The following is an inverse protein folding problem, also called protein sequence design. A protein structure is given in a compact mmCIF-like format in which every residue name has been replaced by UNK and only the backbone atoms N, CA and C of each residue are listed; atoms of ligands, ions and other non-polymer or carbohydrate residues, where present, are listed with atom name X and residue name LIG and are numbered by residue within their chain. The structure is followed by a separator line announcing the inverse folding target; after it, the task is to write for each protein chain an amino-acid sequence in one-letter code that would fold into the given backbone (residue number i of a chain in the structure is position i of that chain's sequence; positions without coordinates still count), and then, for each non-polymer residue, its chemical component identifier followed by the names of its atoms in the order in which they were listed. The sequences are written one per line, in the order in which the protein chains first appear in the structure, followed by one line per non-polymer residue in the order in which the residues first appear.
data_IF_619708551491
#
_entry.id   IF_619708551491
#
_cell.length_a   1.000
_cell.length_b   1.000
_cell.length_c   1.000
_cell.angle_alpha   90.00
_cell.angle_beta   90.00
_cell.angle_gamma   90.00
#
_symmetry.space_group_name_H-M   'P 1'
#
loop_
_entity.id
_entity.type
_entity.pdbx_description
1 polymer ?
#
# COMPACT_ATOMS: atom_id res chain seq x y z
N UNK A 1 21.55 -9.01 -0.92
CA UNK A 1 21.48 -7.95 0.37
C UNK A 1 20.77 -8.08 1.10
N UNK A 2 21.57 -9.32 2.45
CA UNK A 2 21.12 -9.40 3.02
C UNK A 2 20.24 -8.71 4.48
N UNK A 3 19.31 -8.39 4.60
CA UNK A 3 18.67 -7.49 5.51
C UNK A 3 18.62 -8.27 6.81
N UNK A 4 19.68 -7.83 7.51
CA UNK A 4 20.41 -8.20 8.81
C UNK A 4 19.45 -7.45 9.91
N UNK A 5 18.67 -6.46 9.42
CA UNK A 5 18.00 -5.15 10.94
C UNK A 5 16.77 -5.71 11.73
N UNK A 6 16.94 -6.04 12.61
CA UNK A 6 15.81 -6.75 13.31
C UNK A 6 14.56 -6.03 13.42
N UNK A 7 14.87 -4.82 13.51
CA UNK A 7 13.47 -3.89 13.28
C UNK A 7 13.20 -3.27 11.70
N UNK A 8 11.92 -3.32 11.38
CA UNK A 8 11.58 -2.29 10.61
C UNK A 8 10.67 -1.71 10.70
N UNK A 9 10.94 -0.38 9.75
CA UNK A 9 9.47 0.97 10.03
C UNK A 9 8.76 1.03 8.49
N UNK A 10 7.76 0.56 8.27
CA UNK A 10 6.88 1.10 6.80
C UNK A 10 6.21 2.10 7.08
N UNK A 11 6.91 3.48 6.15
CA UNK A 11 5.61 4.26 6.19
C UNK A 11 5.35 4.97 4.72
N UNK A 12 4.17 5.51 4.56
CA UNK A 12 3.77 5.68 3.27
C UNK A 12 2.44 5.37 2.97
N UNK A 13 1.84 6.06 1.71
CA UNK A 13 1.14 5.45 1.45
C UNK A 13 0.34 4.68 0.13
N UNK A 14 1.70 4.02 -0.26
CA UNK A 14 1.51 3.10 -1.37
C UNK A 14 1.76 1.82 -0.62
N UNK A 15 0.23 1.15 -0.25
CA UNK A 15 -0.33 -0.14 0.18
C UNK A 15 0.46 -1.44 -0.50
N UNK A 16 0.69 -0.97 -1.93
CA UNK A 16 1.05 -2.56 -2.59
C UNK A 16 2.79 -2.57 -2.58
N UNK A 17 3.11 -0.91 -2.98
CA UNK A 17 4.46 -1.10 -3.06
C UNK A 17 5.56 -1.81 -1.73
N UNK A 18 4.31 -1.09 0.14
CA UNK A 18 4.65 -1.70 1.01
C UNK A 18 4.81 -3.16 1.13
N UNK A 19 3.38 -3.54 0.97
CA UNK A 19 3.41 -5.33 0.92
C UNK A 19 4.40 -5.56 0.34
N UNK A 20 4.36 -5.14 -0.86
CA UNK A 20 5.17 -6.19 -1.83
C UNK A 20 7.15 -5.86 -1.19
N UNK A 21 7.16 -4.98 -0.28
CA UNK A 21 8.37 -5.17 -0.25
C UNK A 21 8.32 -5.91 1.17
N UNK A 22 7.40 -5.97 1.86
CA UNK A 22 7.48 -6.87 3.22
C UNK A 22 7.69 -7.73 2.77
N UNK A 23 6.42 -8.14 2.15
CA UNK A 23 6.60 -9.62 1.91
C UNK A 23 7.76 -10.19 1.74
N UNK A 24 8.87 -9.41 0.42
CA UNK A 24 9.97 -10.06 0.06
C UNK A 24 10.86 -10.06 1.33
N UNK A 25 10.35 -9.19 2.86
CA UNK A 25 11.73 -9.46 3.32
C UNK A 25 11.73 -10.54 4.59
N UNK A 26 9.93 -10.68 4.43
CA UNK A 26 9.48 -11.74 5.31
C UNK A 26 9.72 -12.95 4.65
N UNK A 27 9.84 -13.01 3.11
CA UNK A 27 10.41 -14.25 2.56
C UNK A 27 12.16 -14.60 2.57
N UNK A 28 12.72 -13.42 2.90
CA UNK A 28 14.09 -13.19 3.60
C UNK A 28 14.31 -14.26 4.70
N UNK A 29 13.24 -14.13 5.67
CA UNK A 29 14.22 -14.56 6.75
C UNK A 29 13.27 -15.75 7.50
N UNK A 30 12.04 -16.20 6.21
CA UNK A 30 11.20 -17.48 6.12
C UNK A 30 12.26 -18.71 6.27
N UNK A 31 12.19 -19.15 6.83
CA UNK A 31 12.21 -21.20 6.79
C UNK A 31 10.99 -22.27 6.90
N UNK A 32 10.70 -23.16 6.82
CA UNK A 32 9.42 -23.91 6.64
C UNK A 32 8.77 -23.77 8.50
N UNK A 33 9.85 -23.59 9.52
CA UNK A 33 9.01 -23.63 10.71
C UNK A 33 9.20 -22.17 11.28
N UNK A 34 8.99 -20.78 10.42
CA UNK A 34 9.48 -19.59 10.74
C UNK A 34 8.07 -19.38 11.19
N UNK A 35 7.89 -18.92 12.57
CA UNK A 35 6.42 -18.06 13.07
C UNK A 35 5.70 -16.95 12.69
N UNK A 36 4.90 -16.43 12.31
CA UNK A 36 4.50 -15.14 12.00
C UNK A 36 3.26 -15.03 12.63
N UNK A 37 3.51 -14.17 13.59
CA UNK A 37 2.47 -13.17 14.19
C UNK A 37 2.13 -11.86 14.23
N UNK A 38 0.32 -11.85 13.85
CA UNK A 38 0.40 -10.43 13.11
C UNK A 38 -0.73 -9.77 14.32
N UNK A 39 -0.31 -8.28 15.26
CA UNK A 39 -1.40 -7.26 15.89
C UNK A 39 -1.64 -6.25 14.91
N UNK A 40 -3.18 -5.95 15.34
CA UNK A 40 -3.55 -4.98 14.94
C UNK A 40 -4.05 -4.61 16.02
N UNK A 41 -3.53 -2.73 15.84
CA UNK A 41 -3.39 -2.55 17.30
C UNK A 41 -4.61 -1.66 17.31
N UNK A 42 -5.75 -1.43 16.47
CA UNK A 42 -6.97 -0.97 16.83
C UNK A 42 -8.01 -2.04 17.49
N UNK A 43 -7.22 -3.40 17.82
CA UNK A 43 -7.77 -4.78 18.27
C UNK A 43 -6.64 -5.19 19.95
N UNK A 44 -5.54 -5.01 19.61
CA UNK A 44 -4.35 -5.38 20.03
C UNK A 44 -3.78 -4.25 21.13
N UNK A 45 -2.91 -5.02 22.30
CA UNK A 45 -2.02 -3.99 23.41
C UNK A 45 -1.12 -3.77 22.93
N UNK A 46 -0.33 -2.81 23.07
CA UNK A 46 1.48 -3.16 23.16
C UNK A 46 1.89 -3.88 24.36
N UNK A 47 1.55 -4.44 25.32
CA UNK A 47 2.26 -5.54 26.41
C UNK A 47 2.06 -6.98 25.47
N UNK A 48 0.62 -6.95 25.21
CA UNK A 48 0.64 -8.52 23.82
C UNK A 48 1.84 -8.13 23.18
N UNK A 49 2.13 -7.32 22.04
CA UNK A 49 3.40 -7.62 21.40
C UNK A 49 4.40 -7.79 22.29
N UNK A 50 4.69 -7.28 23.25
CA UNK A 50 6.01 -6.98 24.01
C UNK A 50 5.95 -8.67 24.50
N UNK A 51 4.99 -9.08 25.45
CA UNK A 51 5.31 -10.20 25.72
C UNK A 51 5.55 -11.63 24.86
N UNK A 52 4.91 -11.50 23.43
CA UNK A 52 5.38 -12.20 22.38
C UNK A 52 6.77 -12.31 22.24
N UNK A 53 7.40 -10.35 21.55
CA UNK A 53 8.28 -10.38 21.69
C UNK A 53 9.61 -10.52 22.16
N UNK A 54 9.51 -11.15 23.31
CA UNK A 54 10.31 -11.12 24.46
C UNK A 54 10.53 -12.78 24.64
N UNK A 55 9.48 -13.08 24.66
CA UNK A 55 9.19 -15.16 24.53
C UNK A 55 10.62 -15.73 23.89
N UNK A 56 11.06 -16.31 24.00
CA UNK A 56 11.85 -17.36 22.62
C UNK A 56 11.19 -18.11 22.05
N UNK A 57 11.15 -18.59 20.72
CA UNK A 57 10.32 -19.81 20.18
C UNK A 57 10.72 -20.59 20.54
N UNK A 58 10.32 -21.80 20.36
CA UNK A 58 10.36 -22.96 21.27
C UNK A 58 11.01 -24.52 19.99
N UNK A 59 11.09 -23.96 19.04
CA UNK A 59 11.26 -24.84 17.62
C UNK A 59 11.62 -24.15 16.57
N UNK A 60 11.79 -22.85 17.06
CA UNK A 60 12.19 -21.76 15.51
C UNK A 60 13.84 -21.09 16.21
N UNK A 61 14.35 -21.03 15.03
CA UNK A 61 15.71 -20.30 15.38
C UNK A 61 15.30 -18.45 15.46
N UNK A 62 13.91 -17.99 14.42
CA UNK A 62 13.25 -17.17 14.71
C UNK A 62 12.37 -17.01 14.38
N UNK A 63 11.21 -15.76 15.07
CA UNK A 63 9.75 -15.05 14.52
C UNK A 63 9.95 -14.00 14.52
N UNK A 64 8.83 -13.81 13.49
CA UNK A 64 8.34 -12.74 12.99
C UNK A 64 7.02 -11.78 13.37
N UNK A 65 7.41 -10.50 14.23
CA UNK A 65 5.92 -10.03 14.22
C UNK A 65 5.51 -8.55 12.98
N UNK A 66 4.67 -9.38 13.07
CA UNK A 66 4.00 -7.55 12.46
C UNK A 66 2.71 -6.68 12.82
N UNK A 67 3.15 -5.46 13.07
CA UNK A 67 1.92 -4.55 14.19
C UNK A 67 1.60 -3.78 13.12
N UNK A 68 0.34 -3.85 13.01
CA UNK A 68 -0.36 -2.98 11.73
C UNK A 68 -1.14 -1.81 12.63
N UNK A 69 -1.98 -1.23 11.82
CA UNK A 69 -2.78 0.22 12.36
C UNK A 69 -1.62 1.25 13.88
N UNK A 70 -0.42 1.20 13.52
CA UNK A 70 0.38 1.51 14.86
C UNK A 70 0.24 2.50 15.43
N UNK A 71 -1.57 3.17 16.12
CA UNK A 71 -2.21 4.30 16.52
C UNK A 71 -1.36 4.89 17.54
N UNK A 72 -0.22 3.98 18.30
CA UNK A 72 0.41 4.69 19.50
C UNK A 72 1.26 5.89 18.78
N UNK A 73 1.53 6.05 17.58
CA UNK A 73 2.87 6.41 16.71
C UNK A 73 1.58 7.94 16.49
N UNK A 74 0.45 7.98 16.70
CA UNK A 74 -0.08 9.11 16.47
C UNK A 74 -0.11 10.22 17.35
N UNK A 75 -0.59 11.66 16.79
CA UNK A 75 -0.62 12.40 17.87
C UNK A 75 -1.52 12.31 19.02
N UNK A 76 -2.68 11.46 18.98
CA UNK A 76 -3.89 10.99 19.81
C UNK A 76 -3.46 9.30 20.64
N UNK A 77 -2.39 9.07 20.30
CA UNK A 77 -2.25 8.04 20.81
C UNK A 77 -2.88 7.18 22.25
N UNK A 78 -3.71 6.24 22.34
CA UNK A 78 -4.14 6.10 23.75
C UNK A 78 -3.56 5.10 24.54
N UNK A 79 -1.95 5.31 24.04
CA UNK A 79 -0.92 4.39 24.56
C UNK A 79 -0.58 4.71 26.24
N UNK A 80 -0.50 3.72 27.10
CA UNK A 80 0.17 3.95 28.87
C UNK A 80 1.42 4.27 29.13
N UNK A 81 1.53 5.17 29.92
CA UNK A 81 3.08 6.04 29.61
C UNK A 81 4.14 4.76 30.09
N UNK A 82 3.70 3.94 30.53
CA UNK A 82 4.47 2.43 31.17
C UNK A 82 4.64 1.81 30.60
N UNK A 83 3.99 1.79 29.53
CA UNK A 83 3.61 0.50 27.92
C UNK A 83 4.73 0.95 26.87
N UNK A 84 4.21 2.64 26.79
CA UNK A 84 5.28 3.39 26.05
C UNK A 84 6.43 2.92 26.45
N UNK A 85 7.34 3.30 27.47
CA UNK A 85 8.47 3.10 27.92
C UNK A 85 9.24 1.69 27.85
N UNK A 86 8.15 0.43 28.59
CA UNK A 86 8.29 -1.03 28.43
C UNK A 86 8.66 -1.00 26.58
N UNK A 87 7.73 -0.25 25.79
CA UNK A 87 8.26 -1.10 24.39
C UNK A 87 9.37 -0.01 23.17
N UNK A 88 9.78 1.44 24.25
CA UNK A 88 11.43 1.81 24.21
C UNK A 88 12.35 0.83 24.38
N UNK A 89 12.15 0.71 25.72
CA UNK A 89 13.49 -0.21 26.18
C UNK A 89 13.84 -1.47 25.73
N UNK A 90 12.46 -2.37 24.75
CA UNK A 90 12.57 -3.01 23.95
C UNK A 90 13.43 -2.74 22.60
N UNK A 91 12.67 -1.52 21.62
CA UNK A 91 13.56 -1.02 20.93
C UNK A 91 14.96 -0.79 20.92
N UNK A 92 15.63 -0.23 21.86
CA UNK A 92 16.74 -0.14 22.45
C UNK A 92 17.50 -1.90 22.32
N UNK A 93 16.63 -2.90 22.99
CA UNK A 93 17.93 -4.09 23.10
C UNK A 93 16.52 -5.06 22.46
N UNK A 94 16.53 -5.30 21.19
CA UNK A 94 15.33 -6.09 20.47
C UNK A 94 15.93 -7.70 21.04
N UNK A 95 15.17 -8.39 21.08
CA UNK A 95 15.41 -10.11 20.94
C UNK A 95 16.00 -10.48 19.67
N UNK A 96 16.86 -10.82 19.74
CA UNK A 96 17.88 -10.96 18.23
C UNK A 96 17.30 -13.15 17.52
N UNK A 97 16.15 -13.32 18.73
CA UNK A 97 15.11 -14.14 17.57
C UNK A 97 13.78 -13.59 17.07
N UNK A 98 14.07 -12.82 16.85
CA UNK A 98 12.50 -11.52 16.82
C UNK A 98 12.96 -10.82 15.80
N UNK A 99 12.26 -10.87 14.54
CA UNK A 99 12.18 -9.36 13.63
C UNK A 99 10.67 -9.31 13.99
N UNK A 100 11.05 -7.87 14.13
CA UNK A 100 9.63 -6.40 14.11
C UNK A 100 9.65 -5.66 13.03
N UNK A 101 8.44 -5.86 12.73
CA UNK A 101 7.85 -5.39 11.56
C UNK A 101 6.61 -3.77 11.96
N UNK A 102 7.32 -2.84 11.95
CA UNK A 102 5.69 -2.05 12.27
C UNK A 102 5.50 -1.51 10.83
N UNK A 103 4.42 -1.33 10.77
CA UNK A 103 3.45 -1.39 9.36
C UNK A 103 2.40 0.21 9.83
N UNK A 104 3.21 1.03 9.41
CA UNK A 104 2.77 2.76 9.48
C UNK A 104 2.33 3.10 8.42
N UNK A 105 1.64 2.39 7.57
CA UNK A 105 0.81 2.13 6.18
C UNK A 105 -0.53 3.18 6.51
N UNK A 106 -0.46 4.84 5.30
CA UNK A 106 -1.46 5.39 5.54
C UNK A 106 -1.84 6.10 7.18
N UNK A 107 -0.70 5.79 7.99
CA UNK A 107 -0.95 6.73 9.67
C UNK A 107 0.05 7.61 9.63
N UNK A 108 -0.71 8.82 9.80
CA UNK A 108 0.19 10.50 9.94
C UNK A 108 0.73 10.43 11.47
N UNK A 109 1.90 10.31 11.16
CA UNK A 109 3.03 10.01 12.54
C UNK A 109 3.15 11.11 13.17
N UNK A 110 2.80 11.25 14.41
CA UNK A 110 3.88 12.62 15.27
C UNK A 110 5.19 12.48 15.53
N UNK A 111 5.27 13.25 15.05
CA UNK A 111 7.11 13.70 14.90
C UNK A 111 7.96 13.32 16.19
N UNK A 112 6.61 14.07 17.18
CA UNK A 112 7.69 14.48 18.75
C UNK A 112 7.19 12.87 19.21
N UNK A 113 6.06 11.96 18.66
CA UNK A 113 6.15 10.84 19.77
C UNK A 113 7.35 9.66 20.45
N UNK A 114 7.77 9.84 21.45
CA UNK A 114 8.97 9.22 21.91
C UNK A 114 9.49 7.70 21.42
N UNK A 115 7.86 7.06 21.08
CA UNK A 115 8.69 5.43 20.85
C UNK A 115 9.28 5.76 18.73
N UNK A 116 8.39 6.79 18.33
CA UNK A 116 8.91 7.11 16.49
C UNK A 116 10.21 7.79 16.64
N UNK A 117 10.68 8.25 17.62
CA UNK A 117 12.09 9.09 17.46
C UNK A 117 12.84 7.52 18.17
N UNK A 118 13.00 7.03 18.75
CA UNK A 118 13.69 5.75 18.92
C UNK A 118 13.46 4.72 17.53
N UNK A 119 12.08 4.77 17.12
CA UNK A 119 11.86 3.92 16.13
C UNK A 119 13.30 4.48 15.13
N UNK A 120 12.88 5.77 14.92
CA UNK A 120 14.41 6.68 13.66
C UNK A 120 15.53 6.20 13.69
N UNK A 121 16.02 5.40 15.11
CA UNK A 121 17.48 5.37 15.70
C UNK A 121 17.88 4.38 15.02
N UNK A 122 17.19 3.28 15.26
CA UNK A 122 17.16 1.75 15.68
C UNK A 122 16.49 0.90 14.76
N UNK A 123 15.49 1.26 13.96
CA UNK A 123 14.83 0.88 12.86
C UNK A 123 15.67 1.08 11.39
N UNK A 124 15.68 0.22 10.64
CA UNK A 124 15.32 0.28 9.42
C UNK A 124 13.96 0.94 8.64
N UNK A 125 14.02 2.22 7.99
CA UNK A 125 12.82 2.60 7.92
C UNK A 125 12.66 2.65 6.26
N UNK A 126 11.73 2.07 5.70
CA UNK A 126 11.17 1.72 4.20
C UNK A 126 9.95 3.02 4.06
N UNK A 127 10.02 3.83 3.47
CA UNK A 127 9.07 4.57 3.14
C UNK A 127 9.11 4.58 1.72
N UNK A 128 7.33 4.52 1.23
CA UNK A 128 7.12 4.88 -0.19
C UNK A 128 6.32 5.66 0.08
N UNK A 129 5.81 7.06 -0.65
CA UNK A 129 4.97 7.86 -0.55
C UNK A 129 4.22 7.69 -1.89
N UNK A 130 3.11 8.26 -1.99
CA UNK A 130 1.92 8.44 -3.12
C UNK A 130 3.14 8.26 -4.42
N UNK A 131 3.30 6.93 -5.41
CA UNK A 131 3.91 6.40 -6.44
C UNK A 131 3.56 7.22 -7.71
N UNK A 132 4.65 7.99 -8.46
CA UNK A 132 4.27 8.60 -9.65
C UNK A 132 3.57 7.47 -10.72
N UNK A 133 2.86 8.37 -11.94
CA UNK A 133 2.46 7.13 -12.44
C UNK A 133 3.14 6.25 -13.23
N UNK A 134 4.27 6.77 -14.01
CA UNK A 134 5.55 5.89 -14.16
C UNK A 134 6.22 4.66 -13.30
N UNK A 135 5.85 5.15 -12.07
CA UNK A 135 6.21 3.90 -10.82
C UNK A 135 5.09 3.34 -11.09
N UNK A 136 3.61 3.49 -11.13
CA UNK A 136 2.96 2.44 -11.00
C UNK A 136 2.29 1.28 -12.46
N UNK A 137 2.97 2.31 -13.70
CA UNK A 137 3.20 1.41 -15.02
C UNK A 137 3.92 0.72 -15.13
N UNK A 138 5.37 0.98 -14.30
CA UNK A 138 6.36 0.01 -14.16
C UNK A 138 6.29 -1.07 -13.13
N UNK A 139 5.19 -0.99 -12.12
CA UNK A 139 4.48 -1.98 -11.50
C UNK A 139 3.63 -3.13 -11.92
N UNK A 140 2.86 -2.60 -13.15
CA UNK A 140 1.79 -2.99 -13.79
C UNK A 140 2.69 -3.99 -14.89
N UNK A 141 3.35 -3.29 -15.79
CA UNK A 141 4.55 -4.24 -16.42
C UNK A 141 4.82 -5.49 -15.81
N UNK A 142 5.78 -5.18 -14.79
CA UNK A 142 6.50 -6.43 -13.98
C UNK A 142 5.44 -7.12 -13.33
N UNK A 143 4.26 -6.84 -13.27
CA UNK A 143 3.28 -7.73 -12.55
C UNK A 143 2.60 -8.97 -13.83
N UNK A 144 2.77 -8.27 -15.07
CA UNK A 144 2.17 -9.30 -15.65
C UNK A 144 3.46 -9.94 -16.23
N UNK A 145 4.18 -9.37 -16.24
CA UNK A 145 5.73 -10.22 -16.79
C UNK A 145 5.92 -11.37 -15.67
N UNK A 146 6.05 -11.67 -14.20
CA UNK A 146 5.42 -11.86 -13.78
C UNK A 146 4.69 -13.45 -13.39
N UNK A 147 3.68 -13.37 -14.14
CA UNK A 147 3.13 -14.06 -14.61
C UNK A 147 3.13 -15.08 -16.19
N UNK A 148 4.47 -14.49 -16.68
CA UNK A 148 4.97 -14.58 -18.26
C UNK A 148 3.87 -14.39 -18.91
N UNK A 149 3.06 -12.97 -18.93
CA UNK A 149 2.18 -12.30 -19.98
C UNK A 149 2.94 -11.02 -20.38
N UNK A 150 2.49 -10.08 -21.50
CA UNK A 150 2.98 -9.49 -21.97
C UNK A 150 1.80 -8.30 -22.22
N UNK A 151 2.08 -7.20 -21.59
CA UNK A 151 1.10 -5.73 -22.38
C UNK A 151 1.29 -5.14 -23.42
N UNK A 152 0.48 -4.60 -24.08
CA UNK A 152 1.02 -3.10 -24.80
C UNK A 152 0.50 -2.33 -24.68
N UNK A 153 1.61 -0.96 -24.61
CA UNK A 153 1.62 0.01 -24.29
C UNK A 153 0.41 1.27 -24.28
N UNK A 154 -0.55 0.83 -25.35
CA UNK A 154 -1.62 1.34 -25.62
C UNK A 154 -2.85 0.78 -25.10
N UNK A 155 -2.83 -0.57 -24.45
CA UNK A 155 -3.57 -1.11 -23.34
C UNK A 155 -2.88 -0.55 -22.03
N UNK A 156 -2.09 -0.83 -21.48
CA UNK A 156 -1.15 -0.03 -20.08
C UNK A 156 -1.73 1.25 -19.99
N UNK A 157 -1.75 2.42 -21.17
CA UNK A 157 -2.11 3.74 -20.95
C UNK A 157 -4.06 3.71 -21.00
N UNK A 158 -4.68 2.68 -21.72
CA UNK A 158 -5.82 2.92 -21.44
C UNK A 158 -6.37 2.09 -20.00
N UNK A 159 -5.85 1.16 -19.83
CA UNK A 159 -6.24 0.41 -18.11
C UNK A 159 -5.70 1.59 -17.09
N UNK A 160 -4.85 2.37 -17.14
CA UNK A 160 -4.64 3.88 -16.39
C UNK A 160 -5.56 4.53 -16.11
N UNK A 161 -6.10 4.80 -18.05
CA UNK A 161 -7.17 5.55 -17.99
C UNK A 161 -8.28 5.44 -17.03
N UNK A 162 -8.36 4.11 -17.26
CA UNK A 162 -9.74 3.61 -17.16
C UNK A 162 -9.99 3.68 -15.32
N UNK A 163 -8.86 3.22 -14.43
CA UNK A 163 -8.33 3.19 -13.10
C UNK A 163 -8.06 4.03 -12.08
N UNK A 164 -7.01 4.79 -12.89
CA UNK A 164 -6.22 5.64 -12.62
C UNK A 164 -4.68 5.73 -11.34
N UNK A 165 -4.57 5.86 -10.30
CA UNK A 165 -3.49 5.43 -9.50
C UNK A 165 -4.21 4.48 -7.52
N UNK A 166 -5.56 4.20 -8.25
CA UNK A 166 -6.19 2.73 -7.08
C UNK A 166 -5.34 1.92 -7.13
N UNK A 167 -4.45 1.27 -6.41
CA UNK A 167 -3.34 0.29 -6.68
C UNK A 167 -4.03 -1.24 -6.01
N UNK A 168 -4.94 -1.13 -5.55
CA UNK A 168 -5.73 -2.57 -4.85
C UNK A 168 -6.97 -2.56 -6.29
N UNK A 169 -7.19 -2.05 -6.89
CA UNK A 169 -8.44 -2.31 -7.64
C UNK A 169 -7.50 -2.21 -9.30
N UNK A 170 -6.40 -1.72 -9.31
CA UNK A 170 -5.73 -2.28 -10.58
C UNK A 170 -4.71 -3.68 -10.06
N UNK A 171 -4.70 -3.77 -8.66
CA UNK A 171 -4.38 -5.59 -8.63
C UNK A 171 -5.58 -6.21 -8.80
N UNK A 172 -6.60 -6.25 -8.64
CA UNK A 172 -7.91 -7.09 -9.37
C UNK A 172 -8.22 -7.01 -10.45
N UNK A 173 -8.10 -5.78 -11.41
CA UNK A 173 -7.93 -5.88 -12.94
C UNK A 173 -6.89 -6.53 -13.25
N UNK A 174 -5.90 -6.30 -12.76
CA UNK A 174 -4.68 -7.03 -13.42
C UNK A 174 -4.55 -8.87 -13.02
N UNK A 175 -5.39 -9.21 -11.55
CA UNK A 175 -5.65 -10.71 -11.88
C UNK A 175 -6.31 -11.52 -12.85
N UNK A 176 -7.64 -10.23 -12.87
CA UNK A 176 -8.58 -10.80 -13.82
C UNK A 176 -7.82 -10.94 -15.77
N UNK A 177 -7.40 -10.04 -15.79
CA UNK A 177 -6.73 -10.01 -16.91
C UNK A 177 -5.76 -11.16 -17.39
N UNK A 178 -4.93 -11.38 -16.35
CA UNK A 178 -3.99 -12.41 -15.94
C UNK A 178 -4.53 -13.86 -16.11
N UNK A 179 -5.75 -13.88 -15.57
CA UNK A 179 -6.69 -15.37 -15.82
C UNK A 179 -7.21 -15.21 -17.29
N UNK A 180 -7.63 -13.99 -17.40
CA UNK A 180 -8.29 -14.67 -19.02
C UNK A 180 -7.63 -14.76 -20.19
N UNK A 181 -6.24 -14.12 -20.06
CA UNK A 181 -5.15 -13.96 -21.51
C UNK A 181 -4.20 -15.59 -21.20
N UNK A 182 -3.83 -15.94 -19.99
CA UNK A 182 -3.56 -16.92 -19.59
C UNK A 182 -1.94 -17.20 -20.29
N UNK A 183 -1.55 -17.71 -19.32
CA UNK A 183 0.00 -17.70 -19.45
C UNK A 183 0.90 -17.68 -20.58
N UNK A 184 1.58 -16.68 -21.12
CA UNK A 184 2.13 -16.60 -22.47
C UNK A 184 1.15 -16.09 -23.36
N UNK A 185 0.31 -15.46 -22.72
CA UNK A 185 -0.87 -14.59 -23.52
C UNK A 185 -0.26 -12.97 -23.46
N UNK A 186 -0.80 -12.39 -24.23
CA UNK A 186 -0.59 -10.77 -24.23
C UNK A 186 -1.72 -10.15 -24.10
N UNK A 187 -2.17 -9.11 -23.36
CA UNK A 187 -3.34 -8.01 -23.20
C UNK A 187 -3.22 -6.89 -23.83
N UNK A 188 -4.12 -6.61 -24.86
CA UNK A 188 -4.85 -5.72 -25.59
C UNK A 188 -5.77 -4.62 -25.49
N UNK A 189 -5.77 -4.03 -25.85
CA UNK A 189 -6.74 -2.72 -25.55
C UNK A 189 -8.44 -3.53 -25.76
N UNK A 190 -8.27 -4.31 -26.35
CA UNK A 190 -9.60 -4.90 -26.61
C UNK A 190 -10.01 -5.75 -25.54
N UNK A 191 -9.07 -6.39 -24.72
CA UNK A 191 -9.59 -7.24 -23.49
C UNK A 191 -9.32 -6.15 -22.53
N UNK A 192 -8.87 -5.11 -22.29
CA UNK A 192 -9.38 -4.00 -21.21
C UNK A 192 -10.84 -3.15 -21.59
N UNK A 193 -11.50 -3.23 -22.49
CA UNK A 193 -12.80 -2.70 -23.42
C UNK A 193 -13.27 -3.68 -22.46
N UNK A 194 -13.24 -5.01 -22.83
CA UNK A 194 -14.23 -5.79 -22.73
C UNK A 194 -14.41 -6.61 -21.26
N UNK A 195 -13.28 -6.31 -20.06
CA UNK A 195 -13.47 -6.51 -18.88
C UNK A 195 -12.72 -5.73 -17.59
N UNK A 196 -12.21 -4.64 -18.18
CA UNK A 196 -12.38 -3.56 -16.93
C UNK A 196 -13.23 -2.62 -17.35
N UNK A 197 -13.65 -1.95 -15.97
CA UNK A 197 -15.17 -1.49 -16.10
C UNK A 197 -14.37 0.18 -15.99
N UNK A 198 -15.07 1.14 -16.85
CA UNK A 198 -14.75 2.41 -16.02
C UNK A 198 -14.77 2.82 -14.97
N UNK A 199 -14.06 3.04 -14.28
CA UNK A 199 -14.08 4.84 -12.78
C UNK A 199 -14.73 5.72 -12.82
N UNK A 200 -16.13 5.64 -12.56
CA UNK A 200 -16.46 6.88 -12.46
C UNK A 200 -15.94 8.19 -11.80
N UNK A 201 -15.22 7.80 -10.58
CA UNK A 201 -14.53 8.35 -10.17
C UNK A 201 -13.46 9.03 -10.27
N UNK A 202 -12.68 7.90 -11.61
CA UNK A 202 -11.39 8.57 -12.34
C UNK A 202 -11.61 9.16 -12.85
N UNK A 203 -12.60 9.17 -13.79
CA UNK A 203 -12.89 9.94 -15.15
C UNK A 203 -13.27 11.19 -14.71
N UNK A 204 -13.76 11.62 -12.77
CA UNK A 204 -14.05 12.52 -12.32
C UNK A 204 -12.45 13.45 -11.90
N UNK A 205 -11.74 12.68 -11.62
CA UNK A 205 -10.09 12.99 -11.59
C UNK A 205 -9.83 13.45 -12.80
N UNK A 206 -9.74 12.95 -13.61
CA UNK A 206 -9.36 12.89 -15.33
C UNK A 206 -9.91 14.59 -15.61
N UNK A 207 -10.86 14.27 -15.49
CA UNK A 207 -11.97 16.07 -15.74
C UNK A 207 -11.46 17.38 -14.72
N UNK A 208 -11.15 17.06 -13.88
CA UNK A 208 -10.41 17.85 -12.84
C UNK A 208 -8.91 17.89 -13.30
N UNK A 209 -8.47 17.47 -13.74
CA UNK A 209 -6.77 17.56 -14.02
C UNK A 209 -6.98 18.22 -15.61
N UNK A 210 -8.17 18.16 -16.82
CA UNK A 210 -7.96 18.27 -17.37
C UNK A 210 -8.45 20.23 -17.11
N UNK A 211 -9.60 20.32 -16.39
CA UNK A 211 -9.96 22.22 -16.38
C UNK A 211 -8.39 22.87 -15.82
N UNK A 212 -7.67 21.97 -14.50
CA UNK A 212 -6.69 22.82 -13.94
C UNK A 212 -5.59 22.99 -14.93
N UNK A 213 -5.48 21.86 -16.50
CA UNK A 213 -4.41 21.94 -17.31
C UNK A 213 -4.99 22.84 -18.57
N UNK A 214 -6.13 23.79 -18.52
CA UNK A 214 -6.94 24.56 -19.27
C UNK A 214 -6.92 23.59 -20.66
N UNK A 215 -6.88 22.53 -20.78
CA UNK A 215 -6.90 21.07 -21.72
C UNK A 215 -8.95 21.25 -21.76
N UNK A 216 -9.47 22.64 -22.67
CA UNK A 216 -10.61 22.74 -22.84
C UNK A 216 -11.57 21.59 -23.79
N UNK A 217 -10.53 20.78 -24.44
CA UNK A 217 -11.01 19.75 -25.54
C UNK A 217 -11.55 18.60 -24.83
N UNK A 218 -10.10 18.48 -23.71
CA UNK A 218 -10.48 17.25 -23.16
C UNK A 218 -11.47 16.80 -22.08
N UNK A 219 -11.42 18.33 -21.55
CA UNK A 219 -12.17 19.10 -20.60
C UNK A 219 -14.12 17.92 -21.40
N UNK A 220 -14.27 19.18 -22.14
CA UNK A 220 -15.50 19.40 -22.94
C UNK A 220 -15.90 17.37 -23.16
N UNK A 221 -15.36 16.98 -23.65
CA UNK A 221 -15.30 15.33 -23.99
C UNK A 221 -15.16 14.35 -22.72
N UNK A 222 -14.58 14.92 -21.72
CA UNK A 222 -14.83 13.79 -20.79
C UNK A 222 -15.65 13.92 -19.89
N UNK A 223 -16.12 15.44 -20.30
CA UNK A 223 -17.45 15.71 -19.19
C UNK A 223 -18.92 15.30 -20.01
N UNK A 224 -18.84 15.26 -21.16
CA UNK A 224 -19.89 14.23 -22.31
C UNK A 224 -20.17 13.09 -22.13
N UNK A 225 -18.98 12.15 -21.53
CA UNK A 225 -18.59 10.84 -21.31
C UNK A 225 -19.74 10.76 -20.09
N UNK A 226 -18.73 11.39 -18.77
CA UNK A 226 -19.57 11.91 -17.73
C UNK A 226 -21.12 12.14 -17.78
N UNK A 227 -21.77 12.51 -18.10
CA UNK A 227 -23.48 13.08 -18.27
C UNK A 227 -24.03 11.95 -19.09
N UNK A 228 -23.66 11.28 -19.95
CA UNK A 228 -24.03 10.43 -21.08
C UNK A 228 -24.14 9.02 -19.96
N UNK A 229 -23.15 9.65 -19.18
CA UNK A 229 -23.07 7.35 -18.24
C UNK A 229 -24.20 7.61 -17.21
N UNK A 230 -24.07 8.87 -16.66
CA UNK A 230 -24.50 8.99 -15.00
C UNK A 230 -25.63 9.85 -14.89
N UNK A 231 -25.68 10.05 -16.13
CA UNK A 231 -27.39 11.15 -16.12
C UNK A 231 -27.72 11.86 -15.12
N UNK A 232 -26.57 12.45 -14.12
CA UNK A 232 -26.71 13.18 -13.00
C UNK A 232 -26.04 14.27 -12.98
N UNK A 233 -26.04 15.77 -13.04
CA UNK A 233 -25.58 16.69 -13.55
C UNK A 233 -24.73 17.20 -12.13
N UNK A 234 -26.08 16.76 -10.82
CA UNK A 234 -25.68 17.46 -9.71
C UNK A 234 -24.62 16.42 -8.89
N UNK A 235 -24.68 14.98 -8.96
CA UNK A 235 -23.38 14.24 -8.76
C UNK A 235 -22.23 14.41 -8.90
N UNK A 236 -21.77 14.86 -10.49
CA UNK A 236 -20.40 15.27 -11.13
C UNK A 236 -19.94 16.53 -10.20
N UNK A 237 -21.04 17.34 -10.30
CA UNK A 237 -20.62 18.32 -9.46
C UNK A 237 -20.82 18.28 -7.99
N UNK A 238 -21.05 17.52 -7.44
CA UNK A 238 -20.74 16.93 -5.87
C UNK A 238 -19.26 16.92 -6.27
N UNK A 239 -19.24 15.84 -6.67
CA UNK A 239 -18.12 15.04 -6.32
C UNK A 239 -16.78 15.64 -7.19
N UNK A 240 -16.56 16.76 -7.75
CA UNK A 240 -15.70 18.19 -7.83
C UNK A 240 -15.67 18.56 -6.68
N UNK A 241 -17.40 19.43 -6.40
CA UNK A 241 -16.95 20.27 -5.40
C UNK A 241 -15.97 19.55 -4.16
N UNK A 242 -16.71 18.35 -3.79
CA UNK A 242 -15.54 17.68 -2.86
C UNK A 242 -14.16 17.17 -2.98
N UNK A 243 -13.41 17.53 -3.93
CA UNK A 243 -11.91 17.37 -4.53
C UNK A 243 -11.75 19.08 -4.66
N UNK A 244 -12.10 20.05 -4.49
CA UNK A 244 -11.94 20.81 -4.14
C UNK A 244 -11.77 21.31 -2.61
N UNK A 245 -12.27 21.16 -1.38
CA UNK A 245 -12.31 21.00 -0.45
C UNK A 245 -10.74 20.81 0.14
#
# INVERSE_FOLDING_TARGET
MRDDDLIYLFTGTSEIFIKNRMNRIIQGFKNEETTIIKYDMDTSTLTQVLEDALTIPFLEDLKIIIIKNPRFLTKNANTSKDDAKAFIKYLKKPSDTTILIVDATNIVIHQANDIYKTLRNVARIIDYPEPEEIEIKGWIVRTFDGNNIDIKDDALNLLMEYIGDDQPRLSQEIDKLTSYVGKGGTVYVKDIKKLVPKDVSNEIYNLIKAIVNHDFNKTNSIYNTLINNTKDPLMIFSMISNKFK
#
